data_IF_546206826456
#
_entry.id   IF_546206826456
#
_cell.length_a   1.000
_cell.length_b   1.000
_cell.length_c   1.000
_cell.angle_alpha   90.00
_cell.angle_beta   90.00
_cell.angle_gamma   90.00
#
_symmetry.space_group_name_H-M   'P 1'
#
loop_
_entity.id
_entity.type
_entity.pdbx_description
1 polymer ?
#
# COMPACT_ATOMS: atom_id res chain seq x y z
N UNK A 1 2.67 19.99 -4.41
CA UNK A 1 4.14 20.69 -4.26
C UNK A 1 5.23 19.97 -5.01
N UNK A 2 4.69 18.80 -5.83
CA UNK A 2 5.46 17.99 -6.75
C UNK A 2 6.66 18.64 -7.84
N UNK A 3 5.26 19.85 -8.60
CA UNK A 3 6.01 20.37 -9.77
C UNK A 3 6.64 21.16 -9.56
N UNK A 4 7.23 22.28 -8.84
CA UNK A 4 8.52 22.83 -8.08
C UNK A 4 9.87 22.03 -7.74
N UNK A 5 9.52 21.06 -7.15
CA UNK A 5 10.45 20.33 -6.83
C UNK A 5 10.77 19.08 -7.92
N UNK A 6 10.24 19.19 -9.05
CA UNK A 6 10.38 18.29 -10.16
C UNK A 6 11.15 19.05 -11.41
N UNK A 7 11.14 20.35 -11.41
CA UNK A 7 12.02 21.41 -11.76
C UNK A 7 13.10 21.79 -11.59
N UNK A 8 13.14 22.62 -10.16
CA UNK A 8 14.23 22.85 -9.21
C UNK A 8 14.16 21.95 -8.08
N UNK A 9 15.04 20.73 -8.26
CA UNK A 9 15.37 20.15 -7.10
C UNK A 9 16.39 20.49 -5.70
N UNK A 10 15.55 19.65 -4.80
CA UNK A 10 16.46 20.67 -3.65
C UNK A 10 15.43 22.06 -3.10
N UNK A 11 14.90 22.32 -3.56
CA UNK A 11 14.40 23.75 -3.40
C UNK A 11 13.21 23.65 -2.52
N UNK A 12 12.12 22.23 -1.62
CA UNK A 12 11.75 21.75 -0.82
C UNK A 12 12.50 20.76 0.13
N UNK A 13 12.98 20.00 -0.44
CA UNK A 13 14.09 19.07 0.24
C UNK A 13 15.02 18.71 0.83
N UNK A 14 16.23 19.70 0.61
CA UNK A 14 17.41 19.87 0.63
C UNK A 14 17.44 19.83 2.82
N UNK A 15 16.82 20.54 3.50
CA UNK A 15 16.55 20.31 4.88
C UNK A 15 15.31 19.43 5.29
N UNK A 16 15.01 18.82 4.64
CA UNK A 16 14.17 17.50 5.57
C UNK A 16 15.06 17.13 5.52
N UNK A 17 14.60 16.68 7.37
CA UNK A 17 15.04 15.20 7.96
C UNK A 17 13.91 14.28 8.07
N UNK A 18 14.33 13.00 7.97
CA UNK A 18 13.44 11.48 8.27
C UNK A 18 13.61 11.75 9.51
N UNK A 19 11.95 11.49 9.60
CA UNK A 19 11.36 11.84 11.11
C UNK A 19 10.92 10.79 11.79
N UNK A 20 11.06 10.14 12.49
CA UNK A 20 9.87 8.67 13.47
C UNK A 20 9.39 9.33 14.78
N UNK A 21 8.10 9.86 15.00
CA UNK A 21 7.23 10.39 16.03
C UNK A 21 7.08 8.92 17.05
N UNK A 22 7.35 9.02 17.83
CA UNK A 22 7.20 7.79 19.07
C UNK A 22 5.98 8.26 20.06
N UNK A 23 5.38 9.28 20.09
CA UNK A 23 4.08 9.74 20.84
C UNK A 23 3.08 9.33 20.28
N UNK A 24 2.48 8.82 20.96
CA UNK A 24 1.05 8.43 20.93
C UNK A 24 -0.37 9.26 20.49
N UNK A 25 0.09 10.61 20.97
CA UNK A 25 -0.81 11.60 20.29
C UNK A 25 -0.33 11.96 18.91
N UNK A 26 -1.26 13.09 18.34
CA UNK A 26 -0.58 13.61 17.30
C UNK A 26 0.48 13.80 16.76
N UNK A 27 1.34 13.41 15.47
CA UNK A 27 2.67 13.43 15.51
C UNK A 27 2.94 13.36 14.02
N UNK A 28 4.15 13.42 13.41
CA UNK A 28 4.65 13.71 12.07
C UNK A 28 5.95 12.71 12.25
N UNK A 29 5.36 11.72 11.21
CA UNK A 29 6.68 10.95 10.62
C UNK A 29 7.12 11.53 9.15
N UNK A 30 8.24 11.38 8.98
CA UNK A 30 8.91 11.43 7.31
C UNK A 30 9.51 10.16 7.03
N UNK A 31 9.30 9.56 5.80
CA UNK A 31 10.16 8.92 5.10
C UNK A 31 10.48 9.43 3.59
N UNK A 32 11.27 8.58 3.18
CA UNK A 32 11.97 9.43 1.83
C UNK A 32 11.84 7.98 0.94
N UNK A 33 11.46 7.78 -0.68
CA UNK A 33 10.94 6.82 -1.08
C UNK A 33 12.17 7.05 -2.15
N UNK A 34 12.54 6.07 -2.65
CA UNK A 34 12.89 5.66 -4.07
C UNK A 34 12.27 6.60 -5.63
N UNK A 35 13.27 6.86 -6.60
CA UNK A 35 12.82 7.50 -7.60
C UNK A 35 11.74 6.86 -8.28
N UNK A 36 11.71 5.62 -8.92
CA UNK A 36 10.80 4.60 -9.07
C UNK A 36 9.64 4.64 -8.28
N UNK A 37 9.77 4.47 -6.87
CA UNK A 37 8.33 4.26 -6.28
C UNK A 37 7.51 5.49 -6.14
N UNK A 38 8.21 6.64 -6.31
CA UNK A 38 7.21 7.48 -6.20
C UNK A 38 6.10 7.54 -6.90
N UNK A 39 6.40 7.14 -8.89
CA UNK A 39 5.51 7.34 -9.72
C UNK A 39 4.17 6.47 -9.04
N UNK A 40 4.40 4.92 -8.45
CA UNK A 40 3.25 4.45 -8.15
C UNK A 40 2.75 4.60 -6.62
N UNK A 41 3.18 5.25 -5.56
CA UNK A 41 2.91 5.86 -4.32
C UNK A 41 1.84 7.18 -4.44
N UNK A 42 2.38 7.91 -5.36
CA UNK A 42 1.27 8.80 -5.89
C UNK A 42 0.49 8.07 -6.69
N UNK A 43 0.30 7.48 -7.43
CA UNK A 43 -0.75 6.69 -8.38
C UNK A 43 -1.61 7.95 -9.52
N UNK A 44 -2.33 7.50 -10.79
CA UNK A 44 -2.85 8.65 -11.21
C UNK A 44 -3.76 9.48 -10.29
N UNK A 45 -3.15 10.74 -10.90
CA UNK A 45 -3.94 11.78 -10.47
C UNK A 45 -3.74 11.86 -8.77
N UNK A 46 -2.74 11.45 -8.05
CA UNK A 46 -3.15 10.96 -6.64
C UNK A 46 -3.73 9.94 -5.79
N UNK A 47 -4.25 9.27 -6.58
CA UNK A 47 -5.49 8.37 -6.60
C UNK A 47 -4.68 7.23 -4.98
N UNK A 48 -3.86 6.83 -5.25
CA UNK A 48 -3.35 5.72 -4.02
C UNK A 48 -3.00 6.64 -3.31
N UNK A 49 -2.00 7.81 -3.49
CA UNK A 49 -2.22 8.30 -1.72
C UNK A 49 -3.45 8.90 -0.72
N UNK A 50 -4.54 8.95 -1.84
CA UNK A 50 -5.84 9.20 -1.25
C UNK A 50 -6.37 7.92 -0.30
N UNK A 51 -6.44 6.87 -1.35
CA UNK A 51 -6.21 5.73 -0.55
C UNK A 51 -5.69 5.29 0.35
N UNK A 52 -4.79 5.10 0.85
CA UNK A 52 -3.18 5.20 1.83
C UNK A 52 -4.04 6.44 2.82
N UNK A 53 -4.46 7.51 2.84
CA UNK A 53 -4.40 8.64 3.57
C UNK A 53 -6.15 8.17 4.01
N UNK A 54 -6.97 8.02 3.42
CA UNK A 54 -8.52 7.76 3.96
C UNK A 54 -8.49 6.30 4.57
N UNK A 55 -7.28 4.66 4.32
CA UNK A 55 -7.43 3.85 5.08
C UNK A 55 -6.83 3.75 6.00
N UNK A 56 -6.05 4.55 6.10
CA UNK A 56 -4.81 4.82 7.68
C UNK A 56 -5.52 5.73 8.40
N UNK A 57 -6.50 6.66 8.01
CA UNK A 57 -7.23 7.55 8.93
C UNK A 57 -5.75 8.77 9.29
N UNK A 58 -4.67 9.13 8.40
CA UNK A 58 -3.58 9.36 8.72
C UNK A 58 -3.93 11.08 7.45
N UNK A 59 -3.30 12.55 7.45
CA UNK A 59 -2.92 12.78 6.40
C UNK A 59 -1.64 12.60 5.80
N UNK A 60 -1.45 12.00 4.21
CA UNK A 60 -0.27 11.92 3.94
C UNK A 60 -0.31 12.78 2.69
N UNK A 61 0.68 13.43 2.42
CA UNK A 61 1.34 14.14 1.64
C UNK A 61 2.35 14.17 0.78
N UNK A 62 3.16 14.27 -0.56
CA UNK A 62 4.17 13.78 -0.68
C UNK A 62 4.84 15.08 -1.47
N UNK A 63 6.35 15.21 -0.90
CA UNK A 63 6.83 16.50 -1.55
C UNK A 63 8.37 15.98 -1.92
N UNK A 64 8.93 15.96 -3.26
CA UNK A 64 9.60 15.27 -4.01
C UNK A 64 9.58 13.52 -3.85
N UNK A 65 10.75 13.49 -3.19
CA UNK A 65 10.47 12.06 -2.86
C UNK A 65 10.59 11.69 -1.11
N UNK A 66 9.82 12.64 -0.45
CA UNK A 66 9.27 12.88 0.98
C UNK A 66 7.98 12.18 1.47
N UNK A 67 7.60 11.48 2.15
CA UNK A 67 6.50 11.00 2.58
C UNK A 67 6.46 11.98 3.71
N UNK A 68 4.87 12.73 4.17
CA UNK A 68 4.76 13.36 4.98
C UNK A 68 3.43 12.80 5.89
N UNK A 69 3.43 12.19 7.01
CA UNK A 69 2.67 11.45 7.46
C UNK A 69 2.28 12.04 8.41
N UNK A 70 1.22 12.38 8.77
CA UNK A 70 0.63 13.51 9.93
C UNK A 70 -0.62 12.76 10.81
N UNK A 71 -0.81 12.29 11.78
CA UNK A 71 -1.41 10.85 12.51
C UNK A 71 -1.58 11.13 14.15
N UNK A 72 -2.06 10.36 14.60
CA UNK A 72 -1.77 9.56 15.85
C UNK A 72 -0.88 8.59 15.39
N UNK A 73 -0.38 7.70 16.55
CA UNK A 73 0.83 6.59 16.55
C UNK A 73 0.14 5.68 15.47
N UNK A 74 -0.85 5.16 15.87
CA UNK A 74 -1.55 3.99 14.95
C UNK A 74 -1.99 4.42 13.69
N UNK A 75 -2.23 5.74 13.49
CA UNK A 75 -2.50 6.15 12.17
C UNK A 75 -1.11 6.55 11.14
N UNK A 76 -0.24 6.97 11.69
CA UNK A 76 1.10 6.68 11.18
C UNK A 76 1.88 5.54 10.76
N UNK A 77 1.77 4.73 11.32
CA UNK A 77 2.13 3.37 11.44
C UNK A 77 1.36 2.52 10.60
N UNK A 78 -0.08 2.56 10.54
CA UNK A 78 -0.88 2.13 9.56
C UNK A 78 -0.39 2.49 7.89
N UNK A 79 -0.40 3.93 7.88
CA UNK A 79 0.02 4.60 6.63
C UNK A 79 1.17 3.92 5.94
N UNK A 80 2.32 4.03 7.11
CA UNK A 80 3.95 3.45 6.72
C UNK A 80 3.64 1.95 6.15
N UNK A 81 2.97 0.59 6.90
CA UNK A 81 2.62 -0.46 7.10
C UNK A 81 2.11 -0.38 5.22
N UNK A 82 1.11 0.07 5.02
CA UNK A 82 0.40 0.25 3.59
C UNK A 82 0.90 0.74 2.59
N UNK A 83 1.68 1.87 2.64
CA UNK A 83 2.89 2.04 1.81
C UNK A 83 3.93 0.83 1.22
N UNK A 84 4.22 0.30 2.33
CA UNK A 84 5.00 -1.05 2.31
C UNK A 84 4.63 -2.20 1.77
N UNK A 85 3.16 -2.03 1.84
CA UNK A 85 2.61 -3.57 1.03
C UNK A 85 2.31 -3.19 -0.29
N UNK A 86 1.83 -1.68 -0.42
CA UNK A 86 1.97 -1.48 -2.31
C UNK A 86 3.19 -1.32 -2.38
N UNK A 87 4.49 -1.54 -2.13
CA UNK A 87 5.57 -1.54 -3.17
C UNK A 87 5.81 -3.22 -2.82
N UNK A 88 5.80 -4.02 -1.77
CA UNK A 88 5.83 -5.71 -1.96
C UNK A 88 4.81 -6.13 -3.14
N UNK A 89 3.66 -5.76 -3.52
CA UNK A 89 2.82 -5.89 -4.65
C UNK A 89 3.61 -5.97 -5.76
N UNK A 90 4.53 -4.86 -6.01
CA UNK A 90 5.25 -4.42 -7.02
C UNK A 90 6.52 -5.80 -7.69
N UNK A 91 6.46 -5.73 -6.22
CA UNK A 91 7.60 -7.02 -6.45
C UNK A 91 7.40 -8.06 -6.25
N UNK A 92 6.33 -8.70 -6.11
CA UNK A 92 5.00 -9.85 -5.97
C UNK A 92 4.13 -10.00 -5.29
N UNK A 93 3.60 -11.45 -5.23
CA UNK A 93 2.51 -11.48 -3.98
C UNK A 93 2.85 -11.32 -2.76
N UNK A 94 1.66 -10.36 -2.33
CA UNK A 94 1.54 -9.80 -0.44
C UNK A 94 1.34 -10.87 0.09
N UNK A 95 2.09 -11.29 1.16
CA UNK A 95 1.32 -11.87 2.33
C UNK A 95 0.84 -10.91 3.34
N UNK A 96 0.09 -10.57 4.04
CA UNK A 96 -0.20 -9.84 5.29
C UNK A 96 -1.01 -10.88 5.73
N UNK A 97 -0.16 -10.80 7.56
CA UNK A 97 -0.78 -11.56 8.31
C UNK A 97 -1.82 -10.89 9.17
N UNK A 98 -3.61 -11.39 9.10
CA UNK A 98 -4.49 -10.11 9.63
C UNK A 98 -4.76 -10.43 11.23
N UNK A 99 -3.36 -12.07 11.87
CA UNK A 99 -3.82 -12.35 13.10
C UNK A 99 -3.95 -10.76 13.98
N UNK A 100 -5.11 -11.02 14.78
CA UNK A 100 -5.39 -9.52 15.58
C UNK A 100 -5.36 -8.20 15.00
N UNK A 101 -5.54 -8.34 13.96
CA UNK A 101 -5.98 -6.96 13.25
C UNK A 101 -7.08 -6.63 13.23
N UNK A 102 -7.61 -5.23 13.45
CA UNK A 102 -8.73 -4.63 13.41
C UNK A 102 -9.10 -3.50 12.10
N UNK A 103 -7.88 -3.32 11.25
CA UNK A 103 -7.97 -2.59 10.18
C UNK A 103 -8.33 -3.00 9.15
N UNK A 104 -8.37 -4.56 8.90
CA UNK A 104 -8.73 -5.54 7.33
C UNK A 104 -9.40 -6.59 7.84
N UNK A 105 -10.20 -6.92 6.67
CA UNK A 105 -11.17 -7.76 6.24
C UNK A 105 -10.09 -8.85 5.36
N UNK A 106 -10.49 -10.31 5.64
CA UNK A 106 -9.99 -11.11 4.50
C UNK A 106 -10.99 -11.58 4.11
N UNK A 107 -11.37 -11.95 2.59
CA UNK A 107 -12.14 -12.36 2.06
C UNK A 107 -11.84 -13.36 1.05
N UNK A 108 -12.60 -14.63 1.54
CA UNK A 108 -11.76 -15.78 0.35
C UNK A 108 -12.93 -15.53 -0.69
N UNK A 109 -12.10 -15.94 -2.15
CA UNK A 109 -12.46 -15.47 -3.38
C UNK A 109 -11.63 -16.67 -4.22
N UNK A 110 -13.07 -17.16 -4.87
CA UNK A 110 -12.66 -18.67 -5.98
C UNK A 110 -11.92 -17.87 -7.04
N UNK A 111 -11.00 -18.52 -7.32
CA UNK A 111 -9.90 -18.22 -8.48
C UNK A 111 -10.56 -17.46 -9.77
N UNK A 112 -11.82 -18.70 -10.35
CA UNK A 112 -12.75 -17.94 -11.54
C UNK A 112 -13.22 -16.65 -10.68
N UNK A 113 -13.36 -16.19 -10.13
CA UNK A 113 -14.12 -14.94 -9.47
C UNK A 113 -12.88 -13.96 -9.69
N UNK A 114 -11.68 -13.82 -9.97
CA UNK A 114 -10.48 -12.97 -9.76
C UNK A 114 -10.93 -11.96 -10.68
N UNK A 115 -10.85 -12.45 -11.54
CA UNK A 115 -10.70 -11.77 -13.08
C UNK A 115 -11.98 -10.98 -13.17
N UNK A 116 -13.14 -10.96 -12.24
CA UNK A 116 -14.01 -10.17 -12.27
C UNK A 116 -14.54 -9.13 -11.23
N UNK A 117 -13.05 -9.85 -10.09
CA UNK A 117 -13.32 -8.82 -9.28
C UNK A 117 -11.97 -7.48 -9.70
N UNK A 118 -10.84 -7.86 -10.58
CA UNK A 118 -10.28 -6.98 -10.51
C UNK A 118 -10.59 -5.99 -12.07
N UNK A 119 -11.68 -6.90 -12.23
CA UNK A 119 -11.78 -5.78 -14.13
C UNK A 119 -10.70 -5.92 -15.08
N UNK A 120 -11.28 -5.28 -16.01
CA UNK A 120 -10.09 -5.01 -16.95
C UNK A 120 -9.14 -3.93 -16.76
N UNK A 121 -8.05 -4.14 -16.76
CA UNK A 121 -7.19 -3.26 -16.49
C UNK A 121 -7.16 -2.67 -14.61
N UNK A 122 -7.65 -3.66 -13.54
CA UNK A 122 -7.80 -3.14 -12.63
C UNK A 122 -9.05 -2.01 -12.64
N UNK A 123 -10.06 -1.89 -13.44
CA UNK A 123 -10.51 -0.09 -13.21
C UNK A 123 -11.75 -0.90 -12.16
N UNK A 124 -12.22 -2.07 -11.98
CA UNK A 124 -13.06 -2.62 -11.13
C UNK A 124 -13.25 -2.23 -9.55
N UNK A 125 -11.81 -3.13 -9.50
CA UNK A 125 -11.06 -2.93 -8.42
C UNK A 125 -10.13 -1.50 -7.58
N UNK A 126 -9.99 -0.85 -8.52
CA UNK A 126 -9.36 0.78 -8.24
C UNK A 126 -11.53 1.43 -8.26
N UNK A 127 -11.98 1.15 -8.64
CA UNK A 127 -12.76 1.84 -8.31
C UNK A 127 -13.73 1.45 -6.92
N UNK A 128 -13.70 0.44 -6.46
CA UNK A 128 -14.34 0.02 -5.27
C UNK A 128 -13.26 0.73 -4.18
N UNK A 129 -11.86 0.33 -4.36
CA UNK A 129 -10.85 1.05 -3.73
C UNK A 129 -11.60 2.67 -3.47
N UNK A 130 -11.60 3.28 -4.24
CA UNK A 130 -12.09 4.58 -4.27
C UNK A 130 -13.10 5.08 -3.95
N UNK A 131 -14.55 4.54 -4.05
CA UNK A 131 -15.22 4.26 -3.11
C UNK A 131 -15.67 4.56 -1.74
N UNK A 132 -14.75 3.56 -1.13
CA UNK A 132 -14.90 2.76 0.02
C UNK A 132 -13.79 3.12 0.53
N UNK A 133 -12.68 4.11 0.06
CA UNK A 133 -11.59 4.60 0.65
C UNK A 133 -10.82 3.64 1.16
N UNK A 134 -10.24 2.26 0.76
CA UNK A 134 -9.75 1.12 1.11
C UNK A 134 -8.60 0.99 0.35
N UNK A 135 -7.62 -0.09 0.83
CA UNK A 135 -6.83 -0.95 -0.17
C UNK A 135 -7.12 -1.79 -0.16
N UNK A 136 -7.16 -2.86 -1.50
CA UNK A 136 -7.08 -4.37 -1.81
C UNK A 136 -6.28 -4.84 -2.08
N UNK A 137 -5.71 -6.40 -1.71
CA UNK A 137 -4.20 -6.58 -1.95
C UNK A 137 -4.70 -7.98 -1.82
N UNK A 138 -4.70 -8.49 -3.24
CA UNK A 138 -4.67 -9.95 -3.37
C UNK A 138 -3.48 -10.59 -3.10
N UNK A 139 -3.71 -11.76 -1.91
CA UNK A 139 -2.76 -12.85 -1.16
C UNK A 139 -2.64 -13.78 -1.40
N UNK A 140 -1.52 -14.31 -1.80
CA UNK A 140 -0.84 -15.99 -2.44
C UNK A 140 -1.26 -16.70 -0.97
N UNK A 141 -2.03 -17.87 -1.21
CA UNK A 141 -1.68 -18.56 -0.18
C UNK A 141 -0.43 -19.05 -0.22
N UNK A 142 0.15 -18.99 0.99
CA UNK A 142 2.00 -19.44 1.28
C UNK A 142 1.96 -20.90 1.50
N UNK A 143 0.81 -21.72 1.27
CA UNK A 143 0.16 -23.23 1.14
C UNK A 143 -0.19 -23.87 -0.44
N UNK A 144 -0.46 -23.10 -1.20
CA UNK A 144 -0.60 -23.41 -2.80
C UNK A 144 0.40 -24.51 -2.75
N UNK A 145 2.28 -24.27 -2.70
CA UNK A 145 2.76 -24.75 -3.16
C UNK A 145 2.89 -26.49 -2.43
N UNK A 146 2.47 -26.22 -1.01
CA UNK A 146 2.53 -27.56 -0.30
C UNK A 146 1.25 -28.60 -1.27
N UNK A 147 0.13 -27.79 -1.68
CA UNK A 147 -1.07 -28.58 -2.38
C UNK A 147 -0.64 -29.14 -3.58
N UNK A 148 0.21 -28.41 -4.14
CA UNK A 148 0.35 -28.54 -5.53
C UNK A 148 1.65 -30.20 -5.68
N UNK A 149 2.81 -30.31 -4.61
CA UNK A 149 3.16 -31.21 -4.41
C UNK A 149 2.31 -32.21 -3.77
N UNK A 150 1.27 -32.27 -3.01
CA UNK A 150 0.56 -33.49 -2.73
C UNK A 150 -0.11 -33.62 -3.50
N UNK A 151 -0.70 -33.15 -4.92
CA UNK A 151 -1.71 -33.60 -5.49
C UNK A 151 -0.72 -34.25 -6.99
N UNK A 152 0.72 -34.39 -6.93
CA UNK A 152 1.27 -34.65 -8.07
C UNK A 152 1.77 -35.76 -7.41
N UNK A 153 2.32 -35.94 -6.38
CA UNK A 153 2.34 -37.93 -5.48
C UNK A 153 1.43 -38.33 -5.87
N UNK A 154 -0.25 -38.25 -5.89
CA UNK A 154 -1.62 -38.93 -5.79
C UNK A 154 -2.13 -39.19 -7.19
N UNK A 155 -1.16 -38.62 -8.39
CA UNK A 155 -1.77 -39.00 -9.66
C UNK A 155 -0.48 -40.38 -10.45
N UNK A 156 0.50 -40.54 -9.40
CA UNK A 156 0.75 -41.84 -9.95
C UNK A 156 1.05 -42.95 -9.15
N UNK A 157 -0.82 -43.63 -9.56
CA UNK A 157 -0.83 -45.20 -8.50
C UNK A 157 -1.79 -45.73 -9.25
#
# INVERSE_FOLDING_TARGET
>A
MSAVETKIPGHFTNDIELTECHDEGEGMDVMRLEDDEISYALGKKGGTRKKIAASSGAVVEYVGNYVHIYGTLVQRQKAKEYIDWLFAQLKGPVCVDATGRDDCTIVDVPRECVGYITGYRRETLGRIEEEWGCLMFFMDKANDKRDKAAMKDATCG
#
